data_IF_080022917000
#
_entry.id   IF_080022917000
#
_cell.length_a   1.000
_cell.length_b   1.000
_cell.length_c   1.000
_cell.angle_alpha   90.00
_cell.angle_beta   90.00
_cell.angle_gamma   90.00
#
_symmetry.space_group_name_H-M   'P 1'
#
loop_
_entity.id
_entity.type
_entity.pdbx_description
1 polymer ?
#
# COMPACT_ATOMS: atom_id res chain seq x y z
N UNK A 1 -27.84 -34.33 -26.17
CA UNK A 1 -27.21 -33.07 -25.90
C UNK A 1 -26.41 -32.72 -24.68
N UNK A 2 -25.28 -33.37 -24.56
CA UNK A 2 -24.72 -33.28 -23.24
C UNK A 2 -24.66 -31.16 -23.00
N UNK A 3 -25.00 -30.87 -22.49
CA UNK A 3 -25.00 -29.71 -21.48
C UNK A 3 -23.58 -28.73 -21.89
N UNK A 4 -23.74 -27.90 -22.28
CA UNK A 4 -22.58 -26.84 -22.95
C UNK A 4 -21.97 -26.28 -21.82
N UNK A 5 -20.49 -27.33 -20.61
CA UNK A 5 -20.23 -26.21 -19.34
C UNK A 5 -19.11 -25.24 -20.00
N UNK A 6 -20.16 -23.87 -19.76
CA UNK A 6 -19.15 -22.96 -20.18
C UNK A 6 -17.86 -23.19 -20.39
N UNK A 7 -17.33 -22.54 -21.55
CA UNK A 7 -15.81 -22.48 -21.87
C UNK A 7 -14.94 -21.19 -20.86
N UNK A 8 -15.98 -20.45 -20.19
CA UNK A 8 -15.21 -19.82 -18.87
C UNK A 8 -15.06 -20.79 -18.02
N UNK A 9 -15.36 -21.65 -17.48
CA UNK A 9 -15.14 -22.91 -16.06
C UNK A 9 -14.21 -23.85 -16.58
N UNK A 10 -13.75 -24.28 -18.00
CA UNK A 10 -12.73 -24.93 -18.26
C UNK A 10 -11.68 -23.72 -18.57
N UNK A 11 -11.50 -22.54 -18.94
CA UNK A 11 -10.41 -21.60 -18.74
C UNK A 11 -9.47 -20.84 -17.26
N UNK A 12 -11.28 -21.05 -16.78
CA UNK A 12 -10.49 -20.65 -15.23
C UNK A 12 -9.86 -21.92 -14.34
N UNK A 13 -10.21 -22.81 -14.61
CA UNK A 13 -9.67 -24.34 -13.82
C UNK A 13 -8.40 -24.66 -14.73
N UNK A 14 -8.14 -24.07 -15.95
CA UNK A 14 -6.88 -24.64 -16.55
C UNK A 14 -6.19 -23.39 -16.13
N UNK A 15 -6.43 -22.06 -16.32
CA UNK A 15 -5.30 -20.83 -15.58
C UNK A 15 -5.04 -21.12 -14.19
N UNK A 16 -5.77 -21.77 -13.36
CA UNK A 16 -5.54 -21.90 -11.83
C UNK A 16 -4.78 -23.42 -11.33
N UNK A 17 -4.94 -24.20 -11.98
CA UNK A 17 -4.56 -25.46 -12.30
C UNK A 17 -2.60 -25.68 -12.66
N UNK A 18 -3.30 -25.48 -14.43
CA UNK A 18 -1.85 -26.06 -15.33
C UNK A 18 -0.58 -25.14 -14.94
N UNK A 19 -0.43 -23.80 -15.01
CA UNK A 19 1.04 -23.23 -15.60
C UNK A 19 1.49 -22.61 -14.33
N UNK A 20 1.64 -21.89 -13.26
CA UNK A 20 1.97 -21.30 -12.20
C UNK A 20 2.70 -21.86 -11.16
N UNK A 21 1.84 -23.47 -11.12
CA UNK A 21 3.14 -24.23 -10.20
C UNK A 21 3.19 -25.67 -10.73
N UNK A 22 3.30 -25.78 -11.85
CA UNK A 22 3.95 -26.99 -12.64
C UNK A 22 5.16 -26.30 -13.67
N UNK A 23 5.30 -25.19 -13.71
CA UNK A 23 5.93 -25.01 -14.99
C UNK A 23 7.26 -23.51 -14.38
N UNK A 24 6.30 -23.51 -13.30
CA UNK A 24 6.94 -22.38 -12.20
C UNK A 24 8.79 -23.13 -10.98
N UNK A 25 8.42 -23.71 -11.12
CA UNK A 25 9.27 -24.64 -9.98
C UNK A 25 9.21 -24.11 -8.64
N UNK A 26 10.37 -24.69 -7.88
CA UNK A 26 10.11 -24.39 -6.10
C UNK A 26 10.27 -22.98 -6.33
N UNK A 27 11.14 -22.13 -6.98
CA UNK A 27 11.49 -20.29 -6.37
C UNK A 27 10.02 -19.54 -6.53
N UNK A 28 9.32 -19.86 -7.98
CA UNK A 28 7.82 -19.23 -7.92
C UNK A 28 7.16 -19.21 -7.05
N UNK A 29 6.98 -20.54 -6.75
CA UNK A 29 6.32 -21.32 -5.19
C UNK A 29 6.84 -19.98 -3.96
N UNK A 30 7.95 -19.84 -4.35
CA UNK A 30 8.74 -19.26 -3.00
C UNK A 30 8.30 -17.70 -3.17
N UNK A 31 8.15 -17.35 -4.25
CA UNK A 31 8.42 -15.60 -4.28
C UNK A 31 6.83 -15.52 -4.52
N UNK A 32 5.83 -16.60 -5.04
CA UNK A 32 4.65 -16.08 -4.65
C UNK A 32 4.37 -16.13 -3.19
N UNK A 33 4.63 -16.97 -2.39
CA UNK A 33 4.29 -16.97 -0.88
C UNK A 33 5.24 -15.70 -0.37
N UNK A 34 6.26 -15.67 -0.84
CA UNK A 34 7.20 -14.21 -0.24
C UNK A 34 6.30 -12.71 -0.14
N UNK A 35 5.91 -12.96 -1.69
CA UNK A 35 4.79 -11.91 -1.86
C UNK A 35 3.70 -11.54 -1.48
N UNK A 36 3.34 -12.45 -0.76
CA UNK A 36 1.93 -12.52 0.05
C UNK A 36 2.41 -11.74 1.66
N UNK A 37 3.54 -12.58 1.68
CA UNK A 37 3.87 -12.05 3.40
C UNK A 37 4.14 -10.61 3.47
N UNK A 38 5.07 -9.93 2.48
CA UNK A 38 5.46 -8.66 2.16
C UNK A 38 4.40 -8.17 2.54
N UNK A 39 3.27 -8.59 1.70
CA UNK A 39 1.94 -7.43 1.41
C UNK A 39 1.19 -7.37 2.78
N UNK A 40 1.28 -9.25 3.32
CA UNK A 40 0.36 -8.82 5.04
C UNK A 40 1.00 -8.03 5.87
N UNK A 41 2.45 -8.42 5.93
CA UNK A 41 3.22 -7.34 6.51
C UNK A 41 3.40 -6.11 6.39
N UNK A 42 3.17 -5.25 5.35
CA UNK A 42 2.86 -4.01 5.23
C UNK A 42 1.53 -3.50 5.42
N UNK A 43 0.71 -4.45 5.15
CA UNK A 43 -0.91 -4.30 5.66
C UNK A 43 -1.08 -3.76 7.67
N UNK A 44 0.10 -4.91 7.86
CA UNK A 44 -0.18 -5.53 9.14
C UNK A 44 0.36 -3.56 9.58
N UNK A 45 1.37 -3.11 9.26
CA UNK A 45 2.29 -1.81 10.14
C UNK A 45 0.90 -0.95 9.69
N UNK A 46 0.29 -0.57 8.68
CA UNK A 46 -0.58 -0.27 8.11
C UNK A 46 -1.72 0.21 9.10
N UNK A 47 -2.06 -1.19 9.68
CA UNK A 47 -2.83 -1.18 10.69
C UNK A 47 -2.47 -0.26 12.30
N UNK A 48 -1.11 -1.03 12.32
CA UNK A 48 -0.31 -0.49 13.58
C UNK A 48 -0.67 1.03 13.61
N UNK A 49 0.00 1.53 12.59
CA UNK A 49 -0.24 3.25 11.90
C UNK A 49 -1.37 3.47 12.63
N UNK A 50 -2.79 3.08 12.43
CA UNK A 50 -3.98 3.70 12.46
C UNK A 50 -4.58 3.68 13.63
N UNK A 51 -4.34 2.24 14.25
CA UNK A 51 -4.15 1.77 15.57
C UNK A 51 -3.43 2.71 16.97
N UNK A 52 -2.44 3.23 16.60
CA UNK A 52 -1.63 4.46 17.54
C UNK A 52 -2.57 5.86 17.37
N UNK A 53 -2.85 6.11 16.63
CA UNK A 53 -3.57 7.31 15.91
C UNK A 53 -5.01 7.60 16.45
N UNK A 54 -5.58 6.32 16.87
CA UNK A 54 -6.85 6.42 17.06
C UNK A 54 -7.50 7.45 18.03
N UNK A 55 -6.73 7.40 19.15
CA UNK A 55 -6.63 8.24 20.45
C UNK A 55 -6.56 9.83 20.30
N UNK A 56 -5.40 10.17 19.30
CA UNK A 56 -5.56 11.50 18.60
C UNK A 56 -6.96 12.01 17.22
N UNK A 57 -7.32 10.83 16.75
CA UNK A 57 -8.65 10.96 16.06
C UNK A 57 -9.93 11.74 16.72
N UNK A 58 -9.79 10.73 18.04
CA UNK A 58 -10.58 10.73 19.04
C UNK A 58 -10.79 11.96 19.77
N UNK A 59 -9.74 12.59 20.43
CA UNK A 59 -9.56 13.89 21.28
C UNK A 59 -9.67 15.14 20.06
N UNK A 60 -9.74 14.84 18.56
CA UNK A 60 -9.71 15.90 17.96
C UNK A 60 -11.52 16.19 16.97
N UNK A 61 -11.76 14.92 17.18
CA UNK A 61 -13.27 14.73 17.18
C UNK A 61 -14.43 15.01 18.49
N UNK A 62 -13.56 14.99 19.79
CA UNK A 62 -14.33 15.81 20.85
C UNK A 62 -13.86 16.58 20.80
N UNK A 63 -13.15 17.12 20.55
CA UNK A 63 -12.97 18.79 20.62
C UNK A 63 -13.86 19.85 20.57
N UNK A 64 -14.69 20.65 21.23
CA UNK A 64 -15.64 21.54 21.24
C UNK A 64 -15.57 22.99 20.53
N UNK A 65 -14.63 22.60 19.08
CA UNK A 65 -14.54 23.80 18.15
C UNK A 65 -15.43 23.99 17.00
N UNK A 66 -15.78 24.85 16.16
CA UNK A 66 -16.78 24.98 15.46
C UNK A 66 -16.45 24.09 14.06
N UNK A 67 -14.67 24.20 14.08
CA UNK A 67 -14.44 23.02 13.02
C UNK A 67 -13.49 21.87 12.98
N UNK A 68 -14.20 20.93 13.78
CA UNK A 68 -14.33 19.30 13.85
C UNK A 68 -13.48 18.60 13.16
N UNK A 69 -14.48 18.69 12.02
CA UNK A 69 -14.47 18.01 10.95
C UNK A 69 -12.72 18.34 10.08
N UNK A 70 -12.11 19.10 9.82
CA UNK A 70 -11.07 19.56 8.92
C UNK A 70 -9.68 19.11 9.98
N UNK A 71 -9.44 19.19 11.46
CA UNK A 71 -8.54 18.17 11.78
C UNK A 71 -8.72 16.54 12.23
N UNK A 72 -9.68 16.06 12.13
CA UNK A 72 -10.39 14.69 11.63
C UNK A 72 -9.56 14.37 10.25
N UNK A 73 -10.00 15.18 9.33
CA UNK A 73 -9.61 14.67 7.69
C UNK A 73 -7.98 15.30 7.95
N UNK A 74 -7.48 16.06 8.83
CA UNK A 74 -5.86 15.99 8.35
C UNK A 74 -5.13 14.62 9.13
N UNK A 75 -5.81 14.18 9.75
CA UNK A 75 -5.60 12.84 10.89
C UNK A 75 -5.58 11.65 9.79
N UNK A 76 -6.50 11.70 9.12
CA UNK A 76 -7.36 10.99 7.68
C UNK A 76 -5.73 10.72 6.41
N UNK A 77 -5.47 12.31 6.39
CA UNK A 77 -4.80 12.61 5.12
C UNK A 77 -3.14 11.72 5.69
N UNK A 78 -3.00 12.30 6.78
CA UNK A 78 -1.65 11.75 7.45
C UNK A 78 -1.18 10.50 7.85
N UNK A 79 -2.32 9.61 8.09
CA UNK A 79 -2.60 8.22 8.40
C UNK A 79 -1.98 7.68 6.87
N UNK A 80 -3.22 7.96 5.96
CA UNK A 80 -2.87 7.36 4.72
C UNK A 80 -1.77 7.57 3.96
N UNK A 81 -1.02 8.50 3.80
CA UNK A 81 0.03 8.87 3.37
C UNK A 81 1.34 7.82 3.95
N UNK A 82 1.19 8.21 5.65
CA UNK A 82 2.77 7.32 6.16
C UNK A 82 2.08 5.66 5.89
N UNK A 83 0.76 5.30 5.66
CA UNK A 83 0.81 3.76 5.21
C UNK A 83 1.45 3.66 4.13
N UNK A 84 0.97 4.83 2.64
CA UNK A 84 0.85 4.48 1.32
C UNK A 84 2.44 4.57 1.24
N UNK A 85 2.93 5.50 2.19
CA UNK A 85 4.61 6.10 1.79
C UNK A 85 5.61 4.60 2.63
N UNK A 86 4.93 3.67 3.57
CA UNK A 86 5.61 2.31 4.14
C UNK A 86 5.44 1.80 2.68
N UNK A 87 4.02 1.12 2.16
CA UNK A 87 3.73 0.64 1.32
C UNK A 87 5.13 0.22 0.12
N UNK A 88 4.71 1.59 -0.78
CA UNK A 88 5.71 2.05 -1.86
C UNK A 88 7.02 1.64 -1.06
N UNK A 89 7.55 2.25 0.19
CA UNK A 89 9.17 2.07 0.20
C UNK A 89 9.46 0.96 0.93
N UNK A 90 9.09 0.21 1.71
CA UNK A 90 9.56 -0.86 2.55
C UNK A 90 8.50 -2.08 1.66
N UNK A 91 7.59 -1.93 1.33
CA UNK A 91 7.15 -3.46 -0.05
C UNK A 91 7.36 -2.91 -1.32
N UNK A 92 7.61 -2.06 -1.47
CA UNK A 92 8.30 -1.89 -2.96
C UNK A 92 9.97 -2.46 -2.97
N UNK A 93 10.34 -1.91 -2.22
CA UNK A 93 11.90 -2.47 -2.03
C UNK A 93 12.01 -4.11 -1.82
N UNK A 94 11.01 -4.62 -1.38
CA UNK A 94 11.29 -6.08 -0.28
C UNK A 94 10.63 -6.93 -1.80
N UNK A 95 9.62 -6.18 -2.61
CA UNK A 95 9.20 -7.00 -3.97
C UNK A 95 9.90 -6.57 -4.97
N UNK A 96 10.93 -6.03 -5.02
CA UNK A 96 12.00 -5.71 -6.63
C UNK A 96 13.02 -6.86 -5.37
N UNK A 97 13.52 -6.93 -4.46
CA UNK A 97 14.59 -7.47 -4.46
C UNK A 97 14.29 -9.19 -4.44
N UNK A 98 12.74 -9.58 -4.06
CA UNK A 98 12.18 -10.85 -4.86
C UNK A 98 11.99 -11.17 -5.93
N UNK A 99 11.59 -10.01 -6.41
CA UNK A 99 11.29 -9.80 -8.32
C UNK A 99 12.94 -10.20 -8.60
N UNK A 100 14.22 -9.73 -8.39
CA UNK A 100 15.47 -9.74 -8.36
C UNK A 100 16.18 -11.42 -8.16
N UNK A 101 15.92 -11.63 -6.93
CA UNK A 101 16.36 -13.14 -6.49
C UNK A 101 15.38 -13.82 -7.12
N UNK A 102 14.02 -14.31 -7.29
CA UNK A 102 13.39 -15.49 -7.63
C UNK A 102 12.89 -15.60 -8.77
N UNK A 103 12.90 -14.12 -9.67
CA UNK A 103 11.99 -14.22 -10.45
C UNK A 103 13.24 -13.80 -11.84
N UNK A 104 14.26 -13.56 -11.33
CA UNK A 104 15.45 -12.91 -12.37
C UNK A 104 15.29 -11.41 -12.98
N UNK A 105 14.65 -11.06 -12.06
CA UNK A 105 14.10 -9.55 -12.40
C UNK A 105 13.00 -9.27 -13.41
N UNK A 106 11.77 -10.26 -13.50
CA UNK A 106 11.06 -10.03 -14.05
C UNK A 106 9.48 -9.60 -13.29
N UNK A 107 9.63 -8.31 -13.28
CA UNK A 107 8.43 -7.76 -12.51
C UNK A 107 7.09 -7.81 -13.44
N UNK A 108 7.01 -8.43 -13.93
CA UNK A 108 5.79 -9.04 -14.95
C UNK A 108 4.83 -9.61 -14.01
N UNK A 109 5.58 -10.56 -13.60
CA UNK A 109 5.19 -11.97 -12.86
C UNK A 109 4.68 -11.50 -11.36
N UNK A 110 5.45 -10.36 -10.64
CA UNK A 110 4.96 -9.24 -9.51
C UNK A 110 3.82 -8.81 -10.18
N UNK A 111 3.35 -8.42 -11.24
CA UNK A 111 2.11 -7.62 -11.40
C UNK A 111 0.63 -8.63 -11.52
N UNK A 112 1.34 -9.83 -12.16
CA UNK A 112 0.29 -11.10 -12.42
C UNK A 112 -0.36 -11.29 -11.41
N UNK A 113 0.72 -11.13 -9.65
CA UNK A 113 0.56 -11.25 -8.53
C UNK A 113 -0.19 -10.56 -7.52
N UNK A 114 -0.85 -9.70 -8.26
CA UNK A 114 -1.49 -8.82 -7.91
C UNK A 114 -1.24 -7.28 -7.15
N UNK A 115 0.31 -7.37 -7.30
CA UNK A 115 1.19 -6.06 -6.61
C UNK A 115 0.53 -4.57 -7.38
N UNK A 116 0.64 -4.62 -8.97
CA UNK A 116 -0.06 -3.57 -9.56
C UNK A 116 1.35 -2.77 -10.23
N UNK A 117 1.04 -1.79 -10.79
CA UNK A 117 1.87 -0.95 -11.32
C UNK A 117 3.02 -0.34 -10.69
N UNK A 118 2.31 -0.35 -9.27
CA UNK A 118 3.58 0.75 -7.94
C UNK A 118 4.63 0.29 -8.30
N UNK A 119 4.89 -1.26 -8.54
CA UNK A 119 6.78 -1.35 -8.16
C UNK A 119 7.56 -1.97 -9.05
N UNK A 120 7.89 -0.50 -9.93
CA UNK A 120 9.24 -0.22 -10.86
C UNK A 120 9.74 -1.50 -12.13
N UNK A 121 10.04 -1.31 -13.06
CA UNK A 121 10.55 -2.51 -13.34
C UNK A 121 11.63 -3.41 -12.67
N UNK A 122 11.95 -4.29 -12.72
CA UNK A 122 12.51 -5.91 -11.89
C UNK A 122 14.44 -5.00 -11.50
N UNK A 123 14.85 -3.92 -12.12
CA UNK A 123 15.56 -3.16 -12.05
C UNK A 123 16.01 -3.22 -10.40
N UNK A 124 17.15 -3.42 -9.71
CA UNK A 124 17.78 -3.20 -8.72
C UNK A 124 17.78 -1.79 -8.15
N UNK A 125 17.66 -1.29 -9.12
CA UNK A 125 17.92 0.50 -8.32
C UNK A 125 16.53 1.10 -7.99
N UNK A 126 15.68 -0.15 -7.84
CA UNK A 126 14.93 0.16 -7.29
C UNK A 126 14.49 -0.29 -5.60
N UNK A 127 15.46 -0.97 -5.47
CA UNK A 127 15.63 -1.20 -3.73
C UNK A 127 16.05 0.21 -2.85
N UNK A 128 16.62 1.23 -4.01
CA UNK A 128 17.19 2.30 -3.28
C UNK A 128 15.92 3.45 -3.26
N UNK A 129 15.41 3.45 -4.85
CA UNK A 129 14.25 4.34 -5.27
C UNK A 129 13.11 4.19 -4.36
N UNK A 130 12.69 3.50 -3.84
CA UNK A 130 11.42 2.77 -3.64
C UNK A 130 11.70 3.65 -2.12
N UNK A 131 12.20 2.96 -1.04
CA UNK A 131 12.27 3.82 0.23
C UNK A 131 12.52 5.53 -0.05
N UNK A 132 13.02 5.96 -0.96
CA UNK A 132 12.97 7.40 -1.21
C UNK A 132 11.59 7.80 -1.72
N UNK A 133 11.37 7.55 -2.36
CA UNK A 133 9.32 7.73 -2.95
C UNK A 133 8.60 7.61 -1.89
N UNK A 134 8.72 6.25 -0.45
CA UNK A 134 7.92 6.61 0.38
C UNK A 134 8.35 7.22 1.48
N UNK A 135 9.29 7.73 1.38
CA UNK A 135 9.39 9.01 2.31
C UNK A 135 9.46 10.56 1.36
N UNK A 136 9.40 10.71 0.55
CA UNK A 136 8.78 11.69 -0.19
C UNK A 136 6.99 12.10 0.09
N UNK A 137 6.36 10.55 -0.23
CA UNK A 137 5.25 10.60 0.14
C UNK A 137 4.74 10.99 1.19
N UNK A 138 5.68 10.26 2.69
CA UNK A 138 5.03 10.86 4.17
C UNK A 138 5.67 12.45 4.15
N UNK A 139 6.68 12.72 3.97
CA UNK A 139 6.78 14.47 3.62
C UNK A 139 6.04 15.19 3.41
N UNK A 140 5.49 15.13 2.24
CA UNK A 140 4.36 15.44 1.05
C UNK A 140 3.00 15.57 1.91
N UNK A 141 2.42 14.45 2.46
CA UNK A 141 1.49 14.19 3.12
C UNK A 141 1.02 14.90 4.44
N UNK A 142 2.60 15.02 5.16
CA UNK A 142 2.23 15.52 6.19
C UNK A 142 2.56 16.74 6.35
N UNK A 143 2.90 17.09 5.08
CA UNK A 143 2.97 18.99 4.85
C UNK A 143 1.49 19.58 4.69
N UNK A 144 0.73 18.58 3.58
CA UNK A 144 -0.37 18.80 3.45
C UNK A 144 -1.52 18.75 4.97
N UNK A 145 -1.27 17.76 5.26
CA UNK A 145 -1.99 17.76 7.05
C UNK A 145 -1.54 18.89 7.87
N UNK A 146 -0.28 19.27 8.33
CA UNK A 146 0.10 20.26 8.71
C UNK A 146 -0.62 21.56 8.46
N UNK A 147 -0.90 22.04 6.82
CA UNK A 147 -1.43 23.16 6.23
C UNK A 147 -2.70 23.01 6.60
N UNK A 148 -3.92 22.20 6.45
CA UNK A 148 -4.93 22.16 6.86
C UNK A 148 -5.35 22.55 8.57
N UNK A 149 -4.66 21.91 9.29
CA UNK A 149 -4.52 22.09 10.88
C UNK A 149 -4.20 23.74 10.78
N UNK A 150 -3.15 24.74 10.40
CA UNK A 150 -3.03 25.56 10.53
C UNK A 150 -4.02 26.66 9.56
N UNK A 151 -4.52 26.17 8.82
CA UNK A 151 -6.31 26.58 8.80
C UNK A 151 -6.68 26.41 9.50
N UNK A 152 -7.08 25.44 10.16
CA UNK A 152 -8.21 25.30 11.32
C UNK A 152 -8.05 26.63 12.26
N UNK A 153 -6.86 26.52 12.80
CA UNK A 153 -6.47 27.67 13.78
C UNK A 153 -6.47 28.69 13.44
N UNK A 154 -6.03 29.13 12.37
CA UNK A 154 -6.57 30.92 11.75
C UNK A 154 -7.96 30.48 11.70
N UNK A 155 -8.95 30.44 11.53
CA UNK A 155 -10.42 30.15 11.23
C UNK A 155 -10.97 30.37 12.79
N UNK A 156 -10.35 29.45 13.85
CA UNK A 156 -10.63 29.41 14.91
C UNK A 156 -10.51 30.61 15.78
N UNK A 157 -9.22 31.34 15.43
CA UNK A 157 -8.78 32.69 15.84
C UNK A 157 -9.45 33.58 15.66
N UNK A 158 -9.73 33.80 14.47
CA UNK A 158 -10.55 35.34 13.93
C UNK A 158 -11.90 35.26 14.24
N UNK A 159 -12.63 34.42 14.13
CA UNK A 159 -14.05 33.83 14.56
C UNK A 159 -13.98 34.53 16.44
N UNK A 160 -13.20 34.41 17.31
CA UNK A 160 -13.03 34.66 18.67
C UNK A 160 -12.71 36.43 18.73
N UNK A 161 -11.90 37.16 17.94
CA UNK A 161 -12.21 38.48 17.52
C UNK A 161 -13.08 39.16 17.33
#
# INVERSE_FOLDING_TARGET
VAPSRGLGDVYKRQAINNDLFRYGGGRMIAAFILVWLVIAFVSWLGFQIWWNRREKVYAAATAHDDFVAIPVFSHFIQTFGEWAGMFVGIGGALLTLIAAIFLNGDASMLRMMGTGAFFGSGSLIYIVLNPIYGFIIVVVTRAIAETFRALTAIANNTKKS
#
